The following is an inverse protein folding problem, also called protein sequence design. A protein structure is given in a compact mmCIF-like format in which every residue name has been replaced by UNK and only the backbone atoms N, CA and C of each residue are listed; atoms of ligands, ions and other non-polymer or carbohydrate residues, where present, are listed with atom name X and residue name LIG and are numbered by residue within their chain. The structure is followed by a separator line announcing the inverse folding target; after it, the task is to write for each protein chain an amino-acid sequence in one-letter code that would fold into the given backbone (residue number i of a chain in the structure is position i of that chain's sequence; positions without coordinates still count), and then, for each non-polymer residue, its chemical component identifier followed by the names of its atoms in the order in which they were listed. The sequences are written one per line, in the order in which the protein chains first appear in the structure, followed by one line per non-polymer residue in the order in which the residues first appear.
data_IF_538651525733
#
_entry.id   IF_538651525733
#
_cell.length_a   1.000
_cell.length_b   1.000
_cell.length_c   1.000
_cell.angle_alpha   90.00
_cell.angle_beta   90.00
_cell.angle_gamma   90.00
#
_symmetry.space_group_name_H-M   'P 1'
#
loop_
_entity.id
_entity.type
_entity.pdbx_description
1 polymer ?
#
# COMPACT_ATOMS: atom_id res chain seq x y z
N UNK A 1 10.50 -20.03 -16.85
CA UNK A 1 11.33 -19.21 -15.81
C UNK A 1 12.59 -18.28 -16.31
N UNK A 2 13.45 -18.35 -16.82
CA UNK A 2 14.13 -18.11 -17.66
C UNK A 2 13.86 -16.58 -18.89
N UNK A 3 13.46 -16.53 -19.54
CA UNK A 3 12.63 -15.44 -20.51
C UNK A 3 12.44 -14.07 -19.50
N UNK A 4 11.48 -14.31 -18.78
CA UNK A 4 11.10 -13.37 -17.63
C UNK A 4 11.76 -12.46 -16.97
N UNK A 5 12.74 -13.21 -16.60
CA UNK A 5 14.37 -12.27 -15.79
C UNK A 5 14.77 -12.04 -16.75
N UNK A 6 14.77 -12.09 -17.70
CA UNK A 6 16.34 -11.54 -18.97
C UNK A 6 15.06 -10.36 -19.53
N UNK A 7 14.33 -10.41 -19.73
CA UNK A 7 12.96 -9.19 -20.24
C UNK A 7 12.99 -8.44 -19.19
N UNK A 8 12.79 -8.36 -17.93
CA UNK A 8 13.06 -7.54 -16.48
C UNK A 8 14.28 -6.70 -16.22
N UNK A 9 15.28 -7.82 -16.75
CA UNK A 9 16.64 -7.18 -16.69
C UNK A 9 17.20 -6.33 -18.16
N UNK A 10 16.61 -6.13 -18.69
CA UNK A 10 16.99 -5.47 -19.86
C UNK A 10 16.25 -4.17 -19.80
N UNK A 11 14.76 -4.44 -19.29
CA UNK A 11 14.13 -3.17 -18.95
C UNK A 11 14.57 -2.24 -18.29
N UNK A 12 15.07 -2.76 -16.92
CA UNK A 12 15.82 -1.96 -16.27
C UNK A 12 17.36 -1.71 -16.46
N UNK A 13 17.71 -2.06 -17.04
CA UNK A 13 19.24 -1.59 -17.68
C UNK A 13 18.92 -0.72 -19.06
N UNK A 14 17.97 -0.44 -19.69
CA UNK A 14 17.52 0.13 -20.69
C UNK A 14 16.97 1.72 -19.37
N UNK A 15 16.81 1.63 -18.78
CA UNK A 15 15.78 2.58 -17.79
C UNK A 15 17.00 3.41 -17.35
N UNK A 16 18.30 2.24 -16.80
CA UNK A 16 19.54 2.55 -16.12
C UNK A 16 20.13 3.79 -16.87
N UNK A 17 20.49 3.28 -18.11
CA UNK A 17 21.26 3.64 -19.23
C UNK A 17 20.14 5.03 -19.77
N UNK A 18 18.78 5.53 -19.98
CA UNK A 18 18.10 6.45 -20.19
C UNK A 18 18.45 7.47 -19.45
N UNK A 19 18.43 7.04 -17.66
CA UNK A 19 19.23 7.86 -16.69
C UNK A 19 20.10 8.53 -16.84
N UNK A 20 20.80 7.58 -16.76
CA UNK A 20 22.53 8.06 -17.16
C UNK A 20 22.89 8.80 -18.42
N UNK A 21 22.40 8.40 -19.86
CA UNK A 21 22.53 9.58 -20.42
C UNK A 21 21.88 10.87 -20.23
N UNK A 22 20.60 10.57 -19.97
CA UNK A 22 20.16 11.67 -19.52
C UNK A 22 20.54 13.10 -18.31
N UNK A 23 21.28 12.44 -17.50
CA UNK A 23 22.12 13.19 -16.63
C UNK A 23 23.28 13.69 -17.40
N UNK A 24 23.69 13.39 -18.25
CA UNK A 24 24.86 14.05 -19.07
C UNK A 24 24.84 14.70 -20.07
N UNK A 25 23.59 15.29 -20.53
CA UNK A 25 22.80 16.09 -21.00
C UNK A 25 22.99 17.28 -21.07
N UNK A 26 23.49 17.65 -20.09
CA UNK A 26 23.54 18.88 -19.88
C UNK A 26 22.48 19.56 -18.49
N UNK A 27 21.68 18.30 -18.25
CA UNK A 27 21.23 18.96 -17.03
C UNK A 27 21.57 19.28 -15.62
N UNK A 28 21.56 20.44 -15.13
CA UNK A 28 21.92 20.55 -13.58
C UNK A 28 21.81 19.37 -12.64
N UNK A 29 22.73 19.16 -12.14
CA UNK A 29 23.27 17.73 -11.49
C UNK A 29 22.04 17.75 -9.80
N UNK A 30 21.85 19.52 -9.68
CA UNK A 30 20.27 19.53 -8.73
C UNK A 30 19.31 19.26 -9.28
N UNK A 31 19.04 18.89 -10.59
CA UNK A 31 17.84 18.53 -10.77
C UNK A 31 17.58 16.99 -10.97
N UNK A 32 18.58 16.71 -11.86
CA UNK A 32 18.76 14.82 -12.23
C UNK A 32 19.74 14.87 -11.82
N UNK A 33 20.59 13.78 -10.53
CA UNK A 33 21.65 13.28 -10.19
C UNK A 33 21.98 12.54 -10.75
N UNK A 34 22.99 11.71 -11.18
CA UNK A 34 23.98 10.58 -11.87
C UNK A 34 23.31 9.25 -10.91
N UNK A 35 22.99 8.18 -11.75
CA UNK A 35 22.96 6.99 -10.67
C UNK A 35 24.41 6.46 -10.04
N UNK A 36 25.27 6.83 -10.53
CA UNK A 36 26.53 6.80 -9.36
C UNK A 36 26.49 7.94 -8.29
N UNK A 37 25.85 9.12 -8.66
CA UNK A 37 25.74 9.72 -7.61
C UNK A 37 24.81 9.26 -6.36
N UNK A 38 23.61 8.87 -6.50
CA UNK A 38 22.52 8.25 -5.95
C UNK A 38 23.61 7.10 -5.10
N UNK A 39 24.10 5.95 -5.82
CA UNK A 39 24.78 5.04 -5.54
C UNK A 39 26.02 4.99 -4.75
N UNK A 40 26.43 6.04 -4.59
CA UNK A 40 27.26 6.89 -3.86
C UNK A 40 26.54 7.32 -2.16
N UNK A 41 25.32 8.41 -2.13
CA UNK A 41 24.67 8.90 -1.61
C UNK A 41 24.10 7.87 -0.68
N UNK A 42 23.62 6.81 -1.56
CA UNK A 42 23.20 5.56 -0.35
C UNK A 42 24.45 4.97 0.47
N UNK A 43 25.41 4.36 -0.19
CA UNK A 43 26.38 3.93 0.48
C UNK A 43 26.87 4.98 1.31
N UNK A 44 26.94 6.17 1.23
CA UNK A 44 27.68 7.04 2.58
C UNK A 44 26.94 7.38 3.04
N UNK A 45 25.14 7.49 3.01
CA UNK A 45 25.00 7.79 4.16
C UNK A 45 23.59 6.37 4.71
N UNK A 46 24.20 5.36 4.70
CA UNK A 46 23.73 3.63 4.60
C UNK A 46 22.77 3.83 5.99
N UNK A 47 23.72 4.55 7.16
CA UNK A 47 22.98 4.74 8.59
C UNK A 47 22.09 5.48 9.14
N UNK A 48 22.47 6.78 8.11
CA UNK A 48 20.89 7.70 8.49
C UNK A 48 20.04 6.80 7.98
N UNK A 49 20.08 6.46 6.48
CA UNK A 49 19.15 6.42 5.36
C UNK A 49 17.85 5.08 6.10
N UNK A 50 19.16 3.95 6.79
CA UNK A 50 18.45 3.13 7.22
C UNK A 50 17.53 3.28 8.64
N UNK A 51 18.36 3.78 9.35
CA UNK A 51 17.25 4.70 10.34
C UNK A 51 15.36 4.87 9.86
N UNK A 52 15.76 6.09 8.88
CA UNK A 52 14.65 6.63 8.45
C UNK A 52 13.54 5.60 7.99
N UNK A 53 13.98 4.43 7.17
CA UNK A 53 13.44 3.28 6.59
C UNK A 53 13.10 2.68 7.87
N UNK A 54 13.33 2.06 8.65
CA UNK A 54 12.66 1.52 9.64
C UNK A 54 11.76 2.15 10.67
N UNK A 55 11.59 3.88 10.33
CA UNK A 55 10.66 4.62 10.99
C UNK A 55 9.28 4.46 9.91
N UNK A 56 9.60 4.51 8.75
CA UNK A 56 8.67 3.92 7.38
C UNK A 56 8.21 2.81 7.70
N UNK A 57 9.00 1.72 7.51
CA UNK A 57 8.51 0.71 7.43
C UNK A 57 7.61 0.17 8.91
N UNK A 58 7.45 0.77 10.33
CA UNK A 58 6.86 0.51 11.10
C UNK A 58 5.60 1.38 11.07
N UNK A 59 5.32 2.47 9.96
CA UNK A 59 4.19 3.27 9.66
C UNK A 59 3.35 2.42 8.58
N UNK A 60 3.99 1.87 8.08
CA UNK A 60 3.53 1.37 7.30
C UNK A 60 2.54 0.16 7.37
N UNK A 61 3.69 -0.60 8.14
CA UNK A 61 3.18 -2.29 8.91
C UNK A 61 2.08 -1.77 9.71
N UNK A 62 1.98 -0.98 10.83
CA UNK A 62 0.98 -0.15 11.65
C UNK A 62 -0.07 -0.28 10.86
N UNK A 63 -0.17 0.73 9.80
CA UNK A 63 -1.55 1.27 8.34
C UNK A 63 -2.01 0.28 7.70
N UNK A 64 -1.19 -0.81 7.66
CA UNK A 64 -1.39 -2.43 6.91
C UNK A 64 -2.42 -2.92 7.99
N UNK A 65 -2.11 -3.12 9.18
CA UNK A 65 -2.64 -4.06 10.00
C UNK A 65 -3.57 -3.41 10.32
N UNK A 66 -3.86 -2.05 11.07
CA UNK A 66 -5.01 -1.59 11.31
C UNK A 66 -5.96 -1.08 10.10
N UNK A 67 -5.32 -0.59 8.87
CA UNK A 67 -6.13 -0.44 7.56
C UNK A 67 -7.12 -1.37 7.29
N UNK A 68 -6.31 -2.98 7.20
CA UNK A 68 -7.05 -4.44 6.83
C UNK A 68 -7.35 -4.45 8.05
N UNK A 69 -7.85 -4.42 9.20
CA UNK A 69 -8.77 -4.92 9.93
C UNK A 69 -10.24 -4.30 10.21
N UNK A 70 -9.66 -2.84 9.57
CA UNK A 70 -10.67 -1.84 9.73
C UNK A 70 -11.62 -2.43 8.23
N UNK A 71 -10.78 -2.70 6.78
CA UNK A 71 -11.58 -3.21 5.60
C UNK A 71 -11.92 -4.40 5.93
N UNK A 72 -11.75 -5.28 6.64
CA UNK A 72 -12.27 -6.67 6.37
C UNK A 72 -13.76 -6.46 7.52
N UNK A 73 -13.41 -5.88 8.83
CA UNK A 73 -14.83 -6.08 9.46
C UNK A 73 -16.19 -4.59 9.26
N UNK A 74 -15.29 -3.59 8.11
CA UNK A 74 -16.61 -3.24 7.39
C UNK A 74 -17.04 -4.07 6.47
N UNK A 75 -16.60 -4.60 5.45
CA UNK A 75 -17.04 -5.56 4.66
C UNK A 75 -18.11 -6.67 5.43
N UNK A 76 -17.40 -7.20 6.53
CA UNK A 76 -18.29 -8.24 7.48
C UNK A 76 -19.29 -7.17 7.73
N UNK A 77 -19.25 -6.38 8.56
CA UNK A 77 -20.38 -5.38 8.79
C UNK A 77 -21.42 -5.49 7.70
N UNK A 78 -21.72 -4.72 6.97
CA UNK A 78 -22.18 -4.49 5.81
C UNK A 78 -22.89 -5.77 4.94
N UNK A 79 -22.19 -7.11 4.95
CA UNK A 79 -22.35 -8.35 4.24
C UNK A 79 -23.38 -9.17 5.61
N UNK A 80 -23.08 -8.42 7.14
CA UNK A 80 -24.31 -9.44 7.79
C UNK A 80 -25.72 -8.20 8.15
N UNK A 81 -25.47 -6.82 7.66
CA UNK A 81 -26.67 -6.28 7.48
C UNK A 81 -27.04 -4.87 6.99
N UNK A 82 -28.22 -5.24 6.05
CA UNK A 82 -28.54 -4.59 4.88
C UNK A 82 -28.44 -3.23 5.17
N UNK A 83 -28.66 -2.74 6.45
CA UNK A 83 -29.04 -1.30 7.29
C UNK A 83 -27.89 -0.73 7.34
N UNK A 84 -26.70 -1.19 7.89
CA UNK A 84 -25.39 -1.09 7.64
C UNK A 84 -24.73 -1.00 6.52
N UNK A 85 -24.91 -2.06 5.51
CA UNK A 85 -24.25 -1.44 3.97
C UNK A 85 -24.86 0.21 3.63
N UNK A 86 -26.41 0.38 3.69
CA UNK A 86 -26.79 1.67 3.20
C UNK A 86 -26.31 3.08 3.51
N UNK A 87 -25.61 2.83 4.90
CA UNK A 87 -24.94 3.79 5.91
C UNK A 87 -23.35 3.41 5.74
N UNK A 88 -23.17 2.62 5.36
CA UNK A 88 -21.18 2.94 5.31
C UNK A 88 -21.46 2.52 4.00
N UNK A 89 -21.74 2.61 3.09
CA UNK A 89 -21.20 1.73 1.80
C UNK A 89 -20.99 3.80 0.81
N UNK A 90 -21.94 4.55 1.54
CA UNK A 90 -21.80 6.02 0.72
C UNK A 90 -20.49 6.66 1.37
N UNK A 91 -20.42 6.04 2.67
CA UNK A 91 -19.12 6.76 3.64
C UNK A 91 -17.88 5.96 2.97
N UNK A 92 -18.06 4.89 3.15
CA UNK A 92 -16.42 4.23 2.33
C UNK A 92 -16.26 5.20 0.66
N UNK A 93 -17.08 4.78 0.01
CA UNK A 93 -17.23 5.72 -1.36
C UNK A 93 -16.62 7.34 -1.30
N UNK A 94 -16.99 7.82 -0.63
CA UNK A 94 -16.66 9.05 -0.26
C UNK A 94 -15.43 9.19 0.20
N UNK A 95 -15.44 8.45 1.19
CA UNK A 95 -13.52 8.44 1.65
C UNK A 95 -12.37 8.70 0.29
N UNK A 96 -13.05 8.35 -0.38
CA UNK A 96 -11.93 8.27 -1.38
C UNK A 96 -11.73 9.55 -2.56
N UNK A 97 -13.00 10.36 -2.46
CA UNK A 97 -13.52 11.84 -3.38
C UNK A 97 -12.19 12.84 -2.25
N UNK A 98 -11.88 12.55 -1.30
CA UNK A 98 -11.22 13.58 -0.23
C UNK A 98 -9.95 13.32 -0.01
N UNK A 99 -9.28 13.87 -1.00
CA UNK A 99 -7.65 14.20 -1.23
C UNK A 99 -6.90 13.82 0.31
N UNK A 100 -6.30 12.59 0.44
CA UNK A 100 -5.38 12.36 1.94
C UNK A 100 -4.42 13.00 2.44
N UNK A 101 -4.24 13.70 1.29
CA UNK A 101 -3.21 15.36 1.67
C UNK A 101 -3.61 16.21 1.79
N UNK A 102 -5.02 16.35 1.71
CA UNK A 102 -5.87 17.40 2.26
C UNK A 102 -5.96 17.11 3.75
N UNK A 103 -6.63 15.84 4.14
CA UNK A 103 -6.70 15.73 5.50
C UNK A 103 -5.11 15.76 6.40
N UNK A 104 -4.08 15.42 5.55
CA UNK A 104 -2.69 15.14 6.87
C UNK A 104 -2.79 16.33 7.93
N UNK A 105 -3.23 18.28 7.51
CA UNK A 105 -2.95 18.99 8.41
C UNK A 105 -3.94 18.55 10.04
N UNK A 106 -5.11 18.09 9.53
CA UNK A 106 -5.95 17.80 10.51
C UNK A 106 -5.73 16.87 10.90
N UNK A 107 -5.48 15.74 10.55
CA UNK A 107 -4.72 14.58 11.33
C UNK A 107 -3.85 14.99 12.44
N UNK A 108 -3.18 15.88 11.89
CA UNK A 108 -2.05 15.96 12.60
C UNK A 108 -2.21 16.76 13.91
N UNK A 109 -3.07 18.01 13.72
CA UNK A 109 -3.57 18.92 14.40
C UNK A 109 -4.65 17.71 15.39
N UNK A 110 -5.08 16.69 15.38
CA UNK A 110 -5.83 15.97 16.46
C UNK A 110 -5.73 14.91 16.89
N UNK A 111 -4.58 14.35 16.19
CA UNK A 111 -3.70 13.34 16.94
C UNK A 111 -2.13 13.46 17.21
N UNK A 112 -1.83 14.93 16.78
CA UNK A 112 -0.46 15.18 17.20
C UNK A 112 0.43 15.04 16.73
N UNK A 113 1.85 15.30 16.67
CA UNK A 113 3.11 15.16 15.40
C UNK A 113 3.46 13.90 16.48
N UNK A 114 3.75 12.60 15.54
CA UNK A 114 3.94 11.59 15.85
C UNK A 114 3.18 10.35 15.22
N UNK A 115 3.34 9.22 15.45
CA UNK A 115 3.19 8.14 14.75
C UNK A 115 1.72 7.78 14.62
N UNK A 116 1.01 8.24 15.28
CA UNK A 116 -0.53 7.89 15.62
C UNK A 116 -1.45 8.62 14.25
N UNK A 117 -0.86 10.02 13.82
CA UNK A 117 -1.42 11.00 12.80
C UNK A 117 -0.81 10.23 11.21
N UNK A 118 0.61 9.57 11.30
CA UNK A 118 0.91 8.98 10.07
C UNK A 118 0.45 7.57 9.99
N UNK A 119 0.42 6.74 10.77
CA UNK A 119 -0.90 5.55 10.91
C UNK A 119 -2.41 5.69 10.75
N UNK A 120 -2.85 6.57 10.67
CA UNK A 120 -4.00 6.92 10.35
C UNK A 120 -4.03 7.64 9.06
N UNK A 121 -3.33 8.26 8.24
CA UNK A 121 -3.17 8.77 6.97
C UNK A 121 -3.20 7.23 5.88
N UNK A 122 -2.26 6.46 6.85
CA UNK A 122 -1.89 5.16 6.19
C UNK A 122 -3.28 4.12 6.41
N UNK A 123 -3.90 4.40 6.94
CA UNK A 123 -5.18 3.44 7.21
C UNK A 123 -6.03 3.96 6.78
N UNK A 124 -6.29 5.49 6.32
CA UNK A 124 -7.05 6.01 5.15
C UNK A 124 -7.42 5.90 4.07
N UNK A 125 -6.34 5.34 3.75
CA UNK A 125 -5.28 4.71 1.77
C UNK A 125 -5.66 3.43 2.13
N UNK A 126 -5.23 2.63 3.05
CA UNK A 126 -5.60 1.64 2.66
C UNK A 126 -6.69 0.78 2.79
N UNK A 127 -7.94 1.20 4.15
CA UNK A 127 -9.08 0.34 4.71
C UNK A 127 -9.75 0.52 2.98
N UNK A 128 -10.25 0.98 2.04
CA UNK A 128 -10.86 1.08 1.02
C UNK A 128 -10.82 0.26 -0.06
N UNK A 129 -9.62 -0.07 -0.35
CA UNK A 129 -9.28 -1.54 -1.32
C UNK A 129 -9.23 -2.61 -0.76
N UNK A 130 -9.26 -2.83 0.34
CA UNK A 130 -9.60 -4.10 1.29
C UNK A 130 -10.83 -3.69 1.49
N UNK A 131 -11.79 -3.12 1.82
CA UNK A 131 -13.07 -3.05 1.89
C UNK A 131 -13.84 -3.41 0.68
N UNK A 132 -13.63 -2.89 -0.13
CA UNK A 132 -14.37 -2.71 -1.42
C UNK A 132 -14.14 -4.26 -2.23
N UNK A 133 -12.92 -4.25 -2.38
CA UNK A 133 -12.68 -5.97 -2.81
C UNK A 133 -13.25 -7.12 -2.10
N UNK A 134 -13.03 -7.08 -0.72
CA UNK A 134 -13.32 -8.17 0.24
C UNK A 134 -15.18 -7.93 0.14
N UNK A 135 -15.71 -6.88 -0.02
CA UNK A 135 -17.71 -7.11 0.22
C UNK A 135 -17.80 -6.86 -1.06
N UNK A 136 -17.43 -6.81 -2.40
CA UNK A 136 -17.45 -7.56 -3.51
C UNK A 136 -17.79 -8.86 -3.72
N UNK A 137 -16.25 -9.18 -3.07
CA UNK A 137 -16.52 -11.08 -3.02
C UNK A 137 -17.31 -11.62 -2.04
N UNK A 138 -17.74 -11.11 -0.74
CA UNK A 138 -18.91 -11.67 -0.12
C UNK A 138 -20.04 -11.58 -0.97
N UNK A 139 -20.15 -10.57 -1.54
CA UNK A 139 -21.67 -10.24 -2.60
C UNK A 139 -21.59 -11.12 -3.90
N UNK A 140 -20.65 -11.52 -4.54
CA UNK A 140 -20.19 -12.21 -5.92
C UNK A 140 -20.55 -13.87 -5.39
N UNK A 141 -20.21 -14.42 -4.18
CA UNK A 141 -20.18 -15.66 -4.16
C UNK A 141 -20.73 -16.64 -5.40
N UNK A 142 -20.48 -18.03 -5.60
CA UNK A 142 -20.89 -18.17 -6.67
C UNK A 142 -22.49 -18.56 -6.49
N UNK A 143 -23.73 -18.04 -6.98
CA UNK A 143 -25.06 -18.64 -6.88
C UNK A 143 -25.70 -19.93 -6.90
N UNK A 144 -24.86 -20.95 -7.58
CA UNK A 144 -25.11 -21.99 -7.73
C UNK A 144 -24.58 -22.78 -6.05
N UNK A 145 -23.55 -22.50 -5.58
CA UNK A 145 -23.47 -23.56 -4.31
C UNK A 145 -24.31 -22.27 -3.10
N UNK A 146 -25.02 -20.92 -3.26
CA UNK A 146 -25.68 -20.70 -2.55
C UNK A 146 -26.86 -21.22 -2.44
N UNK A 147 -27.65 -21.64 -3.90
CA UNK A 147 -28.70 -22.34 -4.10
C UNK A 147 -28.73 -23.57 -3.43
N UNK A 148 -27.69 -24.24 -3.69
CA UNK A 148 -27.44 -25.72 -3.10
C UNK A 148 -27.29 -25.48 -1.30
N UNK A 149 -26.63 -24.71 -0.69
CA UNK A 149 -26.43 -24.13 0.39
C UNK A 149 -28.10 -24.57 1.29
N UNK A 150 -28.91 -23.24 0.18
CA UNK A 150 -30.15 -23.13 0.81
C UNK A 150 -31.20 -24.34 0.55
N UNK A 151 -30.93 -24.95 -0.29
CA UNK A 151 -31.63 -26.21 -0.81
C UNK A 151 -31.29 -27.74 0.21
N UNK A 152 -30.31 -27.34 0.85
CA UNK A 152 -29.61 -28.28 1.86
C UNK A 152 -30.23 -27.36 3.57
N UNK A 153 -30.92 -26.34 3.28
CA UNK A 153 -31.70 -25.26 4.14
C UNK A 153 -30.63 -25.22 5.60
N UNK A 154 -29.60 -25.01 4.93
CA UNK A 154 -28.28 -23.64 5.48
C UNK A 154 -28.42 -22.27 6.52
N UNK A 155 -28.27 -22.14 7.40
CA UNK A 155 -28.37 -21.01 8.01
C UNK A 155 -27.46 -20.34 7.18
N UNK A 156 -28.52 -19.03 7.24
CA UNK A 156 -27.57 -17.49 6.54
C UNK A 156 -25.38 -17.70 7.09
N UNK A 157 -25.69 -17.72 8.84
CA UNK A 157 -24.31 -17.81 9.17
C UNK A 157 -23.03 -18.75 8.59
N UNK A 158 -24.28 -20.30 8.41
CA UNK A 158 -23.36 -21.42 7.74
C UNK A 158 -23.12 -20.74 6.22
N UNK A 159 -23.81 -20.60 5.47
CA UNK A 159 -23.87 -19.97 4.01
C UNK A 159 -22.45 -19.13 3.92
N UNK A 160 -22.74 -18.09 4.81
CA UNK A 160 -21.51 -17.15 5.27
C UNK A 160 -20.03 -18.14 5.36
N UNK A 161 -19.89 -18.37 6.24
CA UNK A 161 -18.70 -18.95 7.01
C UNK A 161 -18.01 -20.40 5.66
N UNK A 162 -18.87 -21.03 5.58
CA UNK A 162 -18.21 -22.55 4.24
C UNK A 162 -18.91 -22.03 2.61
N UNK A 163 -19.20 -20.76 2.20
CA UNK A 163 -19.62 -20.52 0.91
C UNK A 163 -18.94 -19.32 0.83
N UNK A 164 -19.59 -17.94 1.49
CA UNK A 164 -19.46 -17.03 0.79
C UNK A 164 -17.22 -16.50 1.09
N UNK A 165 -17.22 -16.47 2.40
CA UNK A 165 -15.64 -16.41 2.89
C UNK A 165 -14.69 -16.94 2.13
N UNK A 166 -15.51 -18.35 1.82
CA UNK A 166 -14.14 -18.99 0.70
C UNK A 166 -14.02 -18.14 -0.83
N UNK A 167 -15.72 -18.09 -1.04
CA UNK A 167 -15.31 -17.33 -1.93
C UNK A 167 -14.73 -15.72 -2.15
N UNK A 168 -14.65 -15.35 -1.51
CA UNK A 168 -14.21 -14.34 -1.25
C UNK A 168 -12.89 -14.00 -0.95
N UNK A 169 -11.86 -15.12 -0.40
CA UNK A 169 -11.06 -15.02 -0.12
C UNK A 169 -10.09 -14.22 -1.31
N UNK A 170 -10.17 -15.16 -2.70
CA UNK A 170 -9.38 -14.55 -3.73
C UNK A 170 -9.53 -13.15 -4.10
N UNK A 171 -10.66 -12.34 -3.96
CA UNK A 171 -11.18 -10.98 -4.07
C UNK A 171 -10.49 -10.26 -2.95
N UNK A 172 -10.79 -10.70 -1.67
CA UNK A 172 -9.90 -10.16 -0.45
C UNK A 172 -8.42 -10.04 -0.70
N UNK A 173 -7.44 -10.90 -1.41
CA UNK A 173 -5.96 -11.21 -1.86
C UNK A 173 -5.74 -10.21 -3.01
N UNK A 174 -6.90 -9.55 -3.66
CA UNK A 174 -6.68 -8.58 -4.40
C UNK A 174 -6.40 -7.08 -3.97
N UNK A 175 -7.57 -7.08 -2.68
CA UNK A 175 -7.74 -5.73 -2.30
C UNK A 175 -6.27 -5.50 -0.96
N UNK A 176 -5.49 -6.93 -0.58
CA UNK A 176 -4.44 -6.84 0.19
C UNK A 176 -3.22 -6.41 -0.93
N UNK A 177 -2.92 -6.86 -1.94
CA UNK A 177 -2.20 -6.58 -2.93
C UNK A 177 -2.30 -5.29 -3.19
N UNK A 178 -3.33 -4.99 -3.18
CA UNK A 178 -3.48 -3.40 -3.51
C UNK A 178 -3.23 -2.36 -2.58
N UNK A 179 -3.86 -2.49 -0.99
CA UNK A 179 -3.32 -2.34 -0.12
C UNK A 179 -1.87 -1.84 0.07
N UNK A 180 -0.91 -2.94 0.24
CA UNK A 180 0.29 -3.26 0.13
C UNK A 180 1.23 -2.44 -0.99
N UNK A 181 0.44 -2.08 -2.20
CA UNK A 181 0.81 -0.89 -3.29
C UNK A 181 1.01 0.57 -2.76
N UNK A 182 -0.34 1.12 -2.19
CA UNK A 182 -0.69 2.47 -1.68
C UNK A 182 -0.18 2.92 -0.24
N UNK A 183 0.52 1.58 0.64
CA UNK A 183 0.61 1.58 1.54
C UNK A 183 1.82 2.71 2.08
N UNK A 184 2.88 2.53 1.11
CA UNK A 184 3.76 3.79 1.66
C UNK A 184 3.60 5.14 1.30
N UNK A 185 2.20 5.40 0.23
CA UNK A 185 2.18 6.59 0.00
C UNK A 185 1.42 7.30 0.92
N UNK A 186 0.17 6.62 1.60
CA UNK A 186 0.29 6.67 3.30
C UNK A 186 1.16 7.68 4.26
N UNK A 187 1.78 6.47 4.91
CA UNK A 187 3.42 7.04 5.43
C UNK A 187 3.94 8.36 4.78
N UNK A 188 4.48 8.10 3.51
CA UNK A 188 5.34 9.63 3.33
C UNK A 188 4.16 10.63 3.62
N UNK A 189 2.86 10.67 2.85
CA UNK A 189 2.59 11.70 3.18
C UNK A 189 2.10 12.34 4.44
N UNK A 190 2.14 11.46 5.50
CA UNK A 190 1.92 11.58 7.03
C UNK A 190 3.24 12.60 7.16
N UNK A 191 4.85 11.94 7.05
CA UNK A 191 6.07 12.07 6.97
C UNK A 191 6.61 13.64 6.55
N UNK A 192 5.61 13.83 5.51
CA UNK A 192 5.32 15.39 5.41
C UNK A 192 5.35 16.76 5.71
N UNK A 193 3.81 15.94 6.47
CA UNK A 193 2.82 17.28 6.68
C UNK A 193 3.05 17.78 8.55
N UNK A 194 4.20 16.00 9.46
CA UNK A 194 4.63 15.97 10.91
C UNK A 194 5.18 15.38 11.27
N UNK A 195 6.31 15.12 10.44
CA UNK A 195 7.30 14.78 11.13
C UNK A 195 8.47 14.69 11.07
N UNK A 196 8.95 14.82 12.11
CA UNK A 196 11.24 15.05 12.02
C UNK A 196 11.63 13.57 11.70
N UNK A 197 11.02 12.57 11.46
CA UNK A 197 11.71 11.11 10.87
C UNK A 197 10.98 10.62 10.05
N UNK A 198 11.68 9.65 9.05
CA UNK A 198 11.13 8.68 8.17
C UNK A 198 11.73 9.17 6.68
N UNK A 199 11.51 8.26 5.21
CA UNK A 199 11.92 8.70 4.08
C UNK A 199 11.47 9.60 3.61
N UNK A 200 10.15 9.71 3.92
CA UNK A 200 9.53 11.07 3.16
C UNK A 200 9.77 12.34 4.08
N UNK A 201 10.16 12.25 5.00
CA UNK A 201 11.07 13.43 6.19
C UNK A 201 12.24 13.42 5.59
N UNK A 202 13.23 12.82 4.99
CA UNK A 202 14.43 12.73 4.53
C UNK A 202 14.61 13.95 2.64
N UNK A 203 13.70 12.74 2.24
CA UNK A 203 12.99 13.31 0.81
C UNK A 203 12.79 14.79 0.68
N UNK A 204 11.97 15.48 1.96
CA UNK A 204 11.29 16.72 1.84
C UNK A 204 12.93 17.47 2.28
N UNK A 205 13.47 17.77 3.22
CA UNK A 205 14.53 17.81 3.29
C UNK A 205 15.87 17.63 2.73
N UNK A 206 16.31 16.75 2.00
CA UNK A 206 16.83 16.82 1.25
C UNK A 206 17.13 17.67 -0.52
N UNK A 207 15.73 17.99 -0.65
CA UNK A 207 14.32 18.30 -1.48
C UNK A 207 14.96 19.76 -1.00
N UNK A 208 14.70 20.45 -0.12
CA UNK A 208 14.86 21.57 0.78
C UNK A 208 16.68 22.48 0.53
N UNK A 209 17.43 21.60 0.65
CA UNK A 209 18.95 21.78 0.73
C UNK A 209 19.56 21.46 -0.83
N UNK A 210 18.69 21.03 -1.89
CA UNK A 210 19.18 20.78 -2.92
C UNK A 210 20.22 19.65 -3.11
N UNK A 211 20.01 18.75 -1.94
CA UNK A 211 20.77 17.36 -2.09
C UNK A 211 20.24 16.38 -2.61
N UNK A 212 19.49 16.26 -3.91
CA UNK A 212 18.50 15.94 -4.53
C UNK A 212 19.08 14.29 -4.92
N UNK A 213 20.58 14.00 -4.72
CA UNK A 213 21.06 12.34 -4.96
C UNK A 213 20.98 11.74 -3.50
N UNK A 214 20.87 12.49 -2.21
CA UNK A 214 19.76 12.03 -1.10
C UNK A 214 18.35 11.81 -1.49
N UNK A 215 17.53 12.43 -2.22
CA UNK A 215 16.60 12.56 -2.26
C UNK A 215 16.03 11.30 -3.03
N UNK A 216 17.02 11.66 -3.95
CA UNK A 216 16.83 9.98 -4.87
C UNK A 216 17.12 8.92 -4.06
N UNK A 217 18.12 8.90 -3.59
CA UNK A 217 18.09 7.56 -2.49
C UNK A 217 17.30 7.36 -1.86
N UNK A 218 16.60 7.57 -1.25
CA UNK A 218 15.38 7.90 -0.34
C UNK A 218 14.52 7.29 -0.99
N UNK A 219 13.97 7.52 -2.20
CA UNK A 219 13.19 7.30 -3.13
C UNK A 219 13.68 5.93 -3.40
N UNK A 220 14.57 5.72 -3.76
CA UNK A 220 14.96 4.01 -4.32
C UNK A 220 14.28 3.38 -3.03
N UNK A 221 15.22 3.57 -1.97
CA UNK A 221 14.97 2.44 -1.00
C UNK A 221 13.41 2.54 -0.87
N UNK A 222 12.45 3.62 -0.88
CA UNK A 222 10.91 3.61 -0.77
C UNK A 222 10.34 2.65 -1.78
N UNK A 223 10.68 2.76 -3.15
CA UNK A 223 10.64 1.92 -4.48
C UNK A 223 10.84 0.53 -3.43
N UNK A 224 12.25 0.05 -3.54
CA UNK A 224 12.39 -1.43 -2.88
C UNK A 224 12.02 -1.87 -1.84
N UNK A 225 11.73 -1.28 -0.69
CA UNK A 225 10.61 -1.31 0.08
C UNK A 225 9.38 -1.97 -0.23
N UNK A 226 8.68 -0.81 -0.78
CA UNK A 226 7.31 -0.76 -1.59
C UNK A 226 7.53 -2.41 -2.46
N UNK A 227 8.38 -2.51 -3.31
CA UNK A 227 8.26 -4.04 -3.95
C UNK A 227 8.52 -5.24 -2.73
N UNK A 228 9.42 -5.09 -2.40
CA UNK A 228 9.61 -6.43 -1.24
C UNK A 228 7.70 -6.69 -0.43
N UNK A 229 7.62 -5.89 0.26
CA UNK A 229 6.52 -5.79 0.86
C UNK A 229 5.12 -6.12 -0.01
N UNK A 230 5.06 -5.73 -1.29
CA UNK A 230 4.26 -6.04 -2.12
C UNK A 230 4.31 -7.56 -2.53
N UNK A 231 5.90 -8.23 -3.01
CA UNK A 231 6.20 -9.70 -3.39
C UNK A 231 5.82 -10.22 -1.96
N UNK A 232 6.02 -9.77 -0.53
CA UNK A 232 6.16 -10.65 0.71
C UNK A 232 4.69 -11.13 0.91
N UNK A 233 3.50 -9.62 0.86
CA UNK A 233 2.37 -10.15 0.55
C UNK A 233 1.46 -11.17 -0.15
N UNK A 234 1.94 -10.92 -1.88
CA UNK A 234 1.67 -11.80 -2.94
C UNK A 234 1.89 -13.43 -2.37
N UNK A 235 3.34 -13.52 -2.08
CA UNK A 235 3.91 -15.11 -1.74
C UNK A 235 3.24 -15.81 -0.44
N UNK A 236 2.75 -14.76 0.69
CA UNK A 236 1.68 -15.32 1.67
C UNK A 236 0.62 -15.53 0.96
N UNK A 237 -0.24 -14.52 0.04
CA UNK A 237 -1.47 -14.97 -0.41
C UNK A 237 -1.68 -16.23 -1.14
N UNK A 238 -0.07 -16.43 -2.29
CA UNK A 238 -0.41 -17.62 -3.08
C UNK A 238 -0.53 -18.83 -2.06
N UNK A 239 0.25 -18.92 -0.70
CA UNK A 239 0.37 -19.90 0.08
C UNK A 239 -0.62 -20.42 0.97
N UNK A 240 -1.83 -19.55 0.94
CA UNK A 240 -3.02 -19.10 1.67
C UNK A 240 -3.95 -19.64 1.08
N UNK A 241 -4.19 -19.13 -0.46
CA UNK A 241 -5.16 -19.11 -1.35
C UNK A 241 -4.28 -20.21 -2.42
N UNK A 242 -4.27 -20.92 -2.23
CA UNK A 242 -3.42 -22.43 -3.50
C UNK A 242 -5.15 -22.77 -4.26
N UNK A 243 -6.32 -22.62 -4.24
CA UNK A 243 -7.56 -23.45 -4.64
C UNK A 243 -8.30 -21.92 -5.52
N UNK A 244 -7.43 -21.13 -5.89
CA UNK A 244 -8.23 -19.77 -6.88
C UNK A 244 -7.28 -19.84 -8.02
N UNK A 245 -7.62 -20.56 -9.30
CA UNK A 245 -6.59 -20.13 -10.60
C UNK A 245 -6.43 -18.83 -10.49
N UNK A 246 -5.22 -18.55 -11.38
CA UNK A 246 -5.01 -17.18 -11.70
C UNK A 246 -5.96 -16.35 -12.61
#
# INVERSE_FOLDING_TARGET
MTGRLWRGGMVFGGLMLLWGLASRSGIPHFLLPSPLAVAEALWVNRAYLGWHTLITLSEILGGLALGVTLGVTLALGMILSPRLQRWLMPLVLTSQAIPVFALAPLLVLWLGFGMSAKVAMAVLVIFFPVTSAFFDGLRRGNQEYLDLARSMNASFGAQLRHVRLMAALPALGSGLRMAAAVAPIGAIIGEWVGSAEGLGYVMLNANARLQTDICFAALFILVLLTLLLWLAVDTLLHRLIDWSPE
#
